data_IF_671311350769
#
_entry.id   IF_671311350769
#
_cell.length_a   1.000
_cell.length_b   1.000
_cell.length_c   1.000
_cell.angle_alpha   90.00
_cell.angle_beta   90.00
_cell.angle_gamma   90.00
#
_symmetry.space_group_name_H-M   'P 1'
#
loop_
_entity.id
_entity.type
_entity.pdbx_description
1 polymer ?
#
# COMPACT_ATOMS: atom_id res chain seq x y z
N UNK A 1 -31.02 -6.84 20.31
CA UNK A 1 -30.02 -6.70 18.86
C UNK A 1 -30.22 -5.22 18.30
N UNK A 2 -28.79 -3.99 18.09
CA UNK A 2 -29.09 -2.74 17.96
C UNK A 2 -28.02 -2.80 16.81
N UNK A 3 -28.94 -2.53 15.70
CA UNK A 3 -28.15 -2.09 14.63
C UNK A 3 -27.13 -0.81 14.74
N UNK A 4 -25.92 -1.14 14.03
CA UNK A 4 -24.97 0.30 14.50
C UNK A 4 -25.15 0.94 13.03
N UNK A 5 -25.38 2.38 13.70
CA UNK A 5 -25.59 3.28 12.56
C UNK A 5 -24.77 3.93 12.04
N UNK A 6 -23.49 3.44 11.90
CA UNK A 6 -22.21 3.91 11.44
C UNK A 6 -21.79 4.05 10.28
N UNK A 7 -22.37 3.38 9.53
CA UNK A 7 -22.10 3.55 7.88
C UNK A 7 -22.69 4.49 7.06
N UNK A 8 -23.55 5.23 7.61
CA UNK A 8 -24.52 6.67 7.47
C UNK A 8 -23.40 7.86 7.23
N UNK A 9 -21.99 7.83 8.18
CA UNK A 9 -21.72 8.99 8.15
C UNK A 9 -20.56 9.01 7.16
N UNK A 10 -20.15 8.04 6.59
CA UNK A 10 -18.52 8.13 5.41
C UNK A 10 -19.36 8.32 4.25
N UNK A 11 -20.64 7.71 3.97
CA UNK A 11 -21.39 8.31 2.84
C UNK A 11 -21.91 9.77 2.88
N UNK A 12 -22.13 10.34 3.69
CA UNK A 12 -22.30 11.76 4.24
C UNK A 12 -21.05 12.80 3.88
N UNK A 13 -19.98 12.44 4.66
CA UNK A 13 -18.73 12.97 4.35
C UNK A 13 -17.86 12.91 2.59
N UNK A 14 -18.13 11.83 1.96
CA UNK A 14 -18.05 12.16 0.62
C UNK A 14 -18.90 12.51 -0.27
N UNK A 15 -20.24 12.74 0.14
CA UNK A 15 -21.21 13.77 -0.84
C UNK A 15 -20.87 15.28 0.02
N UNK A 16 -20.42 15.46 0.68
CA UNK A 16 -20.42 17.09 1.58
C UNK A 16 -19.30 17.08 0.74
N UNK A 17 -17.97 16.08 0.14
CA UNK A 17 -16.76 17.32 -0.22
C UNK A 17 -17.23 16.79 -1.60
N UNK A 18 -18.01 16.13 -2.21
CA UNK A 18 -18.54 16.78 -3.51
C UNK A 18 -19.23 17.98 -3.68
N UNK A 19 -20.32 18.39 -2.63
CA UNK A 19 -20.60 19.66 -2.45
C UNK A 19 -20.14 20.74 -2.76
N UNK A 20 -19.36 20.89 -1.64
CA UNK A 20 -18.29 21.56 -1.07
C UNK A 20 -16.92 22.21 -2.21
N UNK A 21 -16.11 21.57 -3.35
CA UNK A 21 -16.15 21.87 -4.30
C UNK A 21 -16.88 22.66 -5.50
N UNK A 22 -18.04 22.62 -5.03
CA UNK A 22 -18.71 23.17 -6.02
C UNK A 22 -19.36 22.69 -7.11
N UNK A 23 -19.38 21.55 -7.19
CA UNK A 23 -19.99 20.56 -8.48
C UNK A 23 -21.61 20.08 -7.97
N UNK A 24 -22.14 21.55 -8.41
CA UNK A 24 -23.77 21.68 -8.55
C UNK A 24 -24.01 20.82 -9.22
N UNK A 25 -25.06 19.74 -8.99
CA UNK A 25 -25.86 18.59 -9.39
C UNK A 25 -27.07 18.88 -10.34
N UNK A 26 -26.99 20.12 -10.28
CA UNK A 26 -28.40 20.67 -11.34
C UNK A 26 -27.73 21.26 -12.70
N UNK A 27 -26.42 21.30 -13.15
CA UNK A 27 -25.82 21.99 -14.60
C UNK A 27 -25.38 20.33 -15.41
N UNK A 28 -25.73 18.99 -14.91
CA UNK A 28 -25.40 18.42 -15.79
C UNK A 28 -26.38 17.90 -16.51
N UNK A 29 -27.36 18.60 -17.15
CA UNK A 29 -27.88 18.22 -18.94
C UNK A 29 -26.45 18.25 -20.13
N UNK A 30 -25.93 17.19 -19.70
CA UNK A 30 -25.58 16.05 -21.06
C UNK A 30 -25.55 15.09 -21.05
N UNK A 31 -26.51 14.73 -21.87
CA UNK A 31 -26.63 12.86 -21.85
C UNK A 31 -25.51 12.23 -22.46
N UNK A 32 -24.74 11.60 -21.35
CA UNK A 32 -23.53 10.55 -21.65
C UNK A 32 -22.69 9.59 -20.76
N UNK A 33 -22.64 10.47 -19.42
CA UNK A 33 -22.34 9.94 -18.49
C UNK A 33 -22.53 9.65 -17.18
N UNK A 34 -23.55 8.59 -17.16
CA UNK A 34 -24.21 8.53 -15.73
C UNK A 34 -23.17 7.28 -14.92
N UNK A 35 -22.76 7.39 -14.51
CA UNK A 35 -21.44 6.63 -13.56
C UNK A 35 -22.84 6.24 -12.88
N UNK A 36 -22.68 4.89 -12.31
CA UNK A 36 -23.31 4.28 -11.09
C UNK A 36 -22.87 4.36 -10.41
N UNK A 37 -23.32 5.34 -9.01
CA UNK A 37 -22.67 6.05 -7.81
C UNK A 37 -22.23 5.01 -7.12
N UNK A 38 -22.64 3.89 -6.68
CA UNK A 38 -22.75 2.54 -6.29
C UNK A 38 -21.38 2.47 -6.76
N UNK A 39 -20.87 1.89 -7.93
CA UNK A 39 -20.05 1.36 -8.81
C UNK A 39 -18.27 2.10 -8.54
N UNK A 40 -18.70 3.41 -8.54
CA UNK A 40 -17.63 4.67 -8.28
C UNK A 40 -17.27 4.42 -6.68
N UNK A 41 -18.60 4.29 -5.90
CA UNK A 41 -18.05 3.95 -4.20
C UNK A 41 -17.08 2.36 -3.70
N UNK A 42 -17.72 1.44 -4.78
CA UNK A 42 -17.23 0.17 -4.81
C UNK A 42 -15.78 0.65 -5.08
N UNK A 43 -15.47 1.03 -6.11
CA UNK A 43 -14.06 1.44 -6.88
C UNK A 43 -13.34 2.25 -6.00
N UNK A 44 -13.93 3.37 -5.04
CA UNK A 44 -13.12 3.84 -4.50
C UNK A 44 -12.20 3.07 -3.08
N UNK A 45 -13.42 2.09 -2.21
CA UNK A 45 -13.22 1.64 -1.63
C UNK A 45 -12.16 0.68 -1.76
N UNK A 46 -12.49 -0.49 -2.73
CA UNK A 46 -11.48 -1.22 -3.52
C UNK A 46 -10.22 -1.10 -3.34
N UNK A 47 -9.77 0.27 -4.10
CA UNK A 47 -8.22 1.04 -4.08
C UNK A 47 -8.17 1.48 -2.87
N UNK A 48 -8.71 1.58 -1.71
CA UNK A 48 -8.30 2.05 -0.39
C UNK A 48 -8.21 0.68 0.22
N UNK A 49 -8.73 -0.38 0.39
CA UNK A 49 -8.15 -2.27 0.68
C UNK A 49 -6.90 -2.37 0.42
N UNK A 50 -7.11 -2.14 -1.53
CA UNK A 50 -5.53 -2.45 -2.30
C UNK A 50 -4.43 -1.93 -1.38
N UNK A 51 -4.25 -0.53 -1.37
CA UNK A 51 -4.01 0.24 -1.00
C UNK A 51 -2.91 0.58 0.58
N UNK A 52 -3.75 -0.23 1.34
CA UNK A 52 -3.84 -0.14 2.95
C UNK A 52 -3.12 -1.90 2.96
N UNK A 53 -3.47 -2.91 2.12
CA UNK A 53 -2.56 -3.98 2.23
C UNK A 53 -1.45 -4.09 1.45
N UNK A 54 -0.90 -3.48 0.55
CA UNK A 54 0.55 -2.98 0.04
C UNK A 54 1.04 -2.44 0.99
N UNK A 55 0.49 -1.24 1.83
CA UNK A 55 1.50 -0.68 3.25
C UNK A 55 1.40 -1.88 4.40
N UNK A 56 0.78 -2.42 4.75
CA UNK A 56 1.63 -3.29 5.85
C UNK A 56 2.05 -4.66 4.94
N UNK A 57 2.17 -4.81 4.34
CA UNK A 57 2.94 -5.85 3.37
C UNK A 57 4.47 -5.25 3.18
N UNK A 58 4.17 -3.92 2.99
CA UNK A 58 5.66 -3.00 2.94
C UNK A 58 6.55 -2.79 4.02
N UNK A 59 5.69 -2.26 4.98
CA UNK A 59 6.03 -2.19 6.40
C UNK A 59 7.14 -3.18 7.05
N UNK A 60 6.20 -4.66 6.58
CA UNK A 60 6.61 -6.00 7.11
C UNK A 60 7.58 -6.54 6.70
N UNK A 61 7.62 -6.15 5.27
CA UNK A 61 9.00 -6.28 4.49
C UNK A 61 10.00 -5.67 4.93
N UNK A 62 10.34 -4.31 5.37
CA UNK A 62 11.16 -3.27 5.97
C UNK A 62 11.66 -3.89 6.97
N UNK A 63 10.57 -3.88 8.02
CA UNK A 63 11.08 -4.53 9.01
C UNK A 63 11.74 -6.10 9.44
N UNK A 64 11.18 -6.73 8.40
CA UNK A 64 12.12 -7.76 8.36
C UNK A 64 13.20 -7.98 7.49
N UNK A 65 13.80 -7.46 6.03
CA UNK A 65 14.65 -6.28 6.22
C UNK A 65 15.67 -6.05 7.07
N UNK A 66 15.37 -5.58 7.45
CA UNK A 66 16.02 -4.36 8.15
C UNK A 66 16.44 -5.28 9.76
N UNK A 67 15.90 -6.53 10.16
CA UNK A 67 16.45 -7.52 11.50
C UNK A 67 17.42 -8.49 10.80
N UNK A 68 17.37 -8.86 9.34
CA UNK A 68 18.70 -9.48 8.83
C UNK A 68 19.42 -8.89 8.08
N UNK A 69 19.57 -7.83 7.22
CA UNK A 69 20.36 -7.51 7.03
C UNK A 69 19.75 -5.78 6.00
N UNK A 70 20.87 -4.81 5.60
CA UNK A 70 20.19 -3.46 5.42
C UNK A 70 19.55 -3.12 4.43
N UNK A 71 18.39 -2.35 4.53
CA UNK A 71 17.61 -1.73 3.44
C UNK A 71 18.14 -0.18 2.69
N UNK A 72 19.41 -0.08 1.92
CA UNK A 72 20.22 1.13 1.90
C UNK A 72 19.09 1.94 1.44
N UNK A 73 18.51 1.95 -0.11
CA UNK A 73 17.44 2.77 -0.41
C UNK A 73 16.14 2.37 -1.24
N UNK A 74 15.34 3.26 -1.30
CA UNK A 74 14.12 3.49 -2.17
C UNK A 74 14.02 1.79 -3.85
N UNK A 75 15.52 1.99 -4.46
CA UNK A 75 15.71 1.09 -5.13
C UNK A 75 16.00 -0.52 -4.98
N UNK A 76 16.49 -0.32 -4.12
CA UNK A 76 16.90 -1.73 -3.17
C UNK A 76 15.24 -2.39 -2.85
N UNK A 77 13.91 -1.36 -1.99
CA UNK A 77 13.05 -1.80 -1.83
C UNK A 77 12.02 -1.84 -2.88
N UNK A 78 12.25 -1.33 -3.93
CA UNK A 78 11.42 -1.41 -5.45
C UNK A 78 11.45 -2.71 -5.88
N UNK A 79 12.94 -3.12 -5.82
CA UNK A 79 13.79 -4.58 -6.59
C UNK A 79 13.08 -5.73 -5.38
N UNK A 80 13.23 -5.14 -4.04
CA UNK A 80 12.69 -6.71 -3.19
C UNK A 80 10.94 -6.91 -3.48
N UNK A 81 10.09 -5.68 -3.18
CA UNK A 81 8.65 -5.73 -3.36
C UNK A 81 8.42 -6.47 -4.76
N UNK A 82 9.15 -5.83 -5.93
CA UNK A 82 8.93 -6.60 -7.47
C UNK A 82 9.30 -8.04 -7.47
N UNK A 83 10.31 -8.57 -6.36
CA UNK A 83 10.51 -10.10 -6.54
C UNK A 83 9.22 -10.45 -5.61
N UNK A 84 8.93 -10.28 -4.80
CA UNK A 84 7.86 -10.46 -3.83
C UNK A 84 6.55 -10.78 -4.84
N UNK A 85 6.40 -10.08 -5.20
CA UNK A 85 4.97 -9.53 -5.89
C UNK A 85 5.06 -10.60 -6.92
N UNK A 86 6.28 -10.83 -7.46
CA UNK A 86 6.57 -11.82 -8.89
C UNK A 86 6.10 -13.16 -8.24
N UNK A 87 6.56 -13.38 -6.87
CA UNK A 87 6.15 -15.04 -6.26
C UNK A 87 4.74 -15.45 -6.23
N UNK A 88 4.15 -13.91 -5.71
CA UNK A 88 2.90 -14.31 -5.25
C UNK A 88 1.91 -14.44 -6.72
N UNK A 89 2.16 -13.56 -7.80
CA UNK A 89 1.49 -14.11 -8.96
C UNK A 89 2.28 -15.34 -9.28
N UNK A 90 3.33 -15.58 -9.15
CA UNK A 90 3.53 -17.56 -9.55
C UNK A 90 2.68 -17.98 -9.07
N UNK A 91 2.06 -18.13 -7.62
CA UNK A 91 1.30 -18.62 -6.82
C UNK A 91 -0.03 -18.40 -6.66
N UNK A 92 -0.41 -17.46 -7.56
CA UNK A 92 -1.60 -17.02 -7.33
C UNK A 92 -2.30 -16.50 -6.24
N UNK A 93 -1.33 -15.80 -5.81
CA UNK A 93 -1.15 -14.88 -4.30
C UNK A 93 -2.16 -13.68 -4.69
N UNK A 94 -3.20 -13.23 -4.39
CA UNK A 94 -3.80 -11.63 -4.41
C UNK A 94 -2.90 -10.75 -2.64
N UNK A 95 -1.35 -10.75 -3.45
CA UNK A 95 -0.22 -9.83 -2.09
C UNK A 95 -0.47 -8.13 -2.84
N UNK A 96 0.69 -8.14 -2.66
CA UNK A 96 1.72 -6.95 -3.35
C UNK A 96 0.69 -6.57 -4.90
N UNK A 97 0.63 -5.60 -4.92
CA UNK A 97 -0.56 -4.76 -6.10
C UNK A 97 -0.24 -3.74 -7.04
N UNK A 98 1.14 -3.57 -6.95
CA UNK A 98 1.92 -2.18 -7.53
C UNK A 98 2.09 -2.56 -8.60
N UNK A 99 1.68 -1.69 -9.80
CA UNK A 99 1.99 -1.47 -11.16
C UNK A 99 3.11 -1.51 -11.24
N UNK A 100 4.03 -2.32 -11.81
CA UNK A 100 5.18 -2.16 -12.09
C UNK A 100 5.78 -2.05 -13.65
N UNK A 101 6.83 -0.93 -14.05
CA UNK A 101 7.16 -0.71 -15.01
C UNK A 101 8.88 -0.84 -15.50
N UNK A 102 8.86 -1.18 -16.71
CA UNK A 102 10.05 -0.86 -16.74
C UNK A 102 10.90 0.22 -16.76
N UNK A 103 12.05 0.49 -16.08
CA UNK A 103 12.84 1.75 -16.22
C UNK A 103 14.20 1.56 -16.43
N UNK A 104 15.20 2.56 -16.17
CA UNK A 104 16.39 2.81 -16.50
C UNK A 104 17.34 1.84 -15.32
N UNK A 105 16.86 1.63 -14.63
CA UNK A 105 17.32 0.79 -13.24
C UNK A 105 16.55 -0.31 -12.97
N UNK A 106 15.92 -0.84 -13.39
CA UNK A 106 14.80 -1.86 -13.28
C UNK A 106 13.78 -1.85 -12.91
N UNK A 107 12.37 -2.72 -12.70
CA UNK A 107 11.24 -2.65 -12.61
C UNK A 107 11.13 -1.68 -11.99
N UNK A 108 10.75 -0.51 -11.51
CA UNK A 108 10.08 0.47 -10.99
C UNK A 108 8.72 0.54 -10.33
N UNK A 109 7.71 0.76 -9.31
CA UNK A 109 6.05 1.39 -8.96
C UNK A 109 6.40 2.40 -8.86
N UNK A 110 5.28 3.46 -9.35
CA UNK A 110 5.33 4.98 -8.85
C UNK A 110 4.35 4.60 -7.75
N UNK A 111 3.30 4.33 -7.13
CA UNK A 111 2.87 3.81 -6.55
C UNK A 111 3.47 3.45 -5.20
N UNK A 112 4.16 2.15 -5.53
CA UNK A 112 5.30 1.92 -4.34
C UNK A 112 5.87 3.21 -4.05
N UNK A 113 6.49 3.78 -4.68
CA UNK A 113 7.40 5.08 -3.93
C UNK A 113 6.27 5.82 -3.37
N UNK A 114 5.33 6.20 -4.20
CA UNK A 114 4.22 7.47 -3.57
C UNK A 114 4.11 6.55 -1.66
N UNK A 115 3.53 5.55 -1.61
CA UNK A 115 3.36 4.47 0.13
C UNK A 115 5.15 4.46 0.64
N UNK A 116 6.12 4.61 0.27
CA UNK A 116 7.13 4.88 1.02
C UNK A 116 7.22 6.33 0.99
N UNK A 117 7.01 7.71 0.39
CA UNK A 117 6.69 8.91 1.26
C UNK A 117 5.91 9.36 2.10
N UNK A 118 4.58 8.79 1.79
CA UNK A 118 3.83 8.73 2.40
C UNK A 118 4.19 8.08 4.52
N UNK A 119 4.80 7.04 4.49
CA UNK A 119 5.17 6.11 5.62
C UNK A 119 6.11 6.82 5.75
N UNK A 120 7.09 7.50 5.26
CA UNK A 120 8.36 8.48 5.59
C UNK A 120 7.48 9.63 6.74
N UNK A 121 6.50 10.67 5.98
CA UNK A 121 6.01 12.01 6.10
C UNK A 121 5.50 11.48 7.02
N UNK A 122 4.58 10.36 7.69
CA UNK A 122 3.42 10.32 9.02
C UNK A 122 4.80 9.50 9.86
N UNK A 123 5.77 9.68 9.90
CA UNK A 123 6.88 9.14 10.59
C UNK A 123 6.72 7.51 11.58
N UNK A 124 6.52 6.85 10.59
CA UNK A 124 6.35 4.92 10.44
C UNK A 124 7.46 4.74 9.43
N UNK A 125 8.26 5.34 9.18
CA UNK A 125 9.66 5.15 8.35
C UNK A 125 10.71 5.98 8.58
N UNK A 126 11.97 5.62 8.89
CA UNK A 126 12.83 6.94 8.26
C UNK A 126 13.79 6.32 7.66
N UNK A 127 14.72 7.96 7.33
CA UNK A 127 15.93 7.50 6.68
C UNK A 127 16.96 7.47 7.54
N UNK A 128 17.85 6.98 7.89
CA UNK A 128 19.11 7.41 8.95
C UNK A 128 19.91 6.55 8.45
N UNK A 129 21.30 7.09 8.02
CA UNK A 129 22.24 7.22 7.77
C UNK A 129 22.50 6.16 6.32
N UNK A 130 21.71 6.75 5.34
CA UNK A 130 21.46 5.66 4.10
C UNK A 130 20.73 4.62 3.97
N UNK A 131 19.98 4.66 5.14
CA UNK A 131 19.24 3.07 5.21
C UNK A 131 17.69 3.34 5.30
N UNK A 132 16.31 2.46 5.25
CA UNK A 132 15.15 2.86 5.25
C UNK A 132 14.76 1.78 6.29
N UNK A 133 14.24 2.37 7.48
CA UNK A 133 13.85 1.59 8.68
C UNK A 133 12.35 2.30 9.46
N UNK A 134 12.00 0.82 10.05
CA UNK A 134 10.77 1.27 10.81
C UNK A 134 10.97 1.95 12.21
N UNK A 135 10.36 3.17 12.20
CA UNK A 135 11.04 4.01 13.62
C UNK A 135 9.94 3.00 14.64
N UNK A 136 9.75 3.20 15.90
CA UNK A 136 8.76 2.59 17.12
C UNK A 136 7.51 2.88 16.84
N UNK A 137 6.97 4.02 16.46
CA UNK A 137 5.32 4.15 15.89
C UNK A 137 5.31 3.18 15.04
N UNK A 138 6.09 3.26 13.67
CA UNK A 138 5.53 2.08 12.30
C UNK A 138 5.81 0.43 13.56
N UNK A 139 7.12 0.12 13.86
CA UNK A 139 6.80 -1.02 14.75
C UNK A 139 5.45 -1.58 15.58
N UNK A 140 5.08 0.01 16.24
CA UNK A 140 3.63 -0.49 17.37
C UNK A 140 2.20 -0.80 16.12
N UNK A 141 2.60 0.02 15.18
CA UNK A 141 1.52 -0.41 14.10
C UNK A 141 1.76 -1.66 13.34
N UNK A 142 2.82 -2.40 13.24
CA UNK A 142 2.64 -3.56 12.67
C UNK A 142 2.48 -4.87 13.70
N UNK A 143 2.71 -4.60 15.42
CA UNK A 143 2.52 -5.52 16.58
C UNK A 143 0.94 -5.42 16.54
N UNK A 144 0.25 -3.66 16.72
CA UNK A 144 -1.18 -3.91 16.69
C UNK A 144 -1.67 -4.84 15.46
N UNK A 145 -1.23 -4.89 14.36
CA UNK A 145 -1.38 -6.23 13.41
C UNK A 145 -0.68 -7.35 13.62
N UNK A 146 -0.51 -7.67 14.35
CA UNK A 146 0.29 -9.10 14.63
C UNK A 146 -0.79 -10.44 14.40
N UNK A 147 -2.18 -10.29 14.47
CA UNK A 147 -3.21 -11.51 14.69
C UNK A 147 -3.70 -11.38 13.13
N UNK A 148 -3.64 -10.32 12.27
CA UNK A 148 -3.72 -9.68 10.41
C UNK A 148 -2.71 -10.96 10.28
N UNK A 149 -1.34 -10.48 10.87
CA UNK A 149 -0.40 -10.93 9.93
C UNK A 149 -0.02 -12.47 10.28
N UNK A 150 -0.80 -12.70 11.25
CA UNK A 150 -0.64 -14.22 11.61
C UNK A 150 -1.37 -14.87 11.17
N UNK A 151 -3.00 -14.80 10.55
CA UNK A 151 -3.81 -15.00 9.89
C UNK A 151 -3.31 -15.27 8.18
N UNK A 152 -2.86 -14.16 8.13
CA UNK A 152 -1.80 -14.17 6.45
C UNK A 152 -0.93 -14.91 6.31
N UNK A 153 -0.32 -15.41 7.41
CA UNK A 153 1.55 -16.27 7.45
C UNK A 153 2.10 -16.29 6.12
N UNK A 154 1.26 -16.99 5.47
CA UNK A 154 1.58 -17.31 4.05
C UNK A 154 2.29 -16.49 2.73
N UNK A 155 1.71 -15.47 3.48
CA UNK A 155 2.24 -14.18 2.53
C UNK A 155 3.56 -13.70 3.26
N UNK A 156 3.46 -13.67 4.47
CA UNK A 156 5.05 -13.76 5.05
C UNK A 156 6.43 -14.26 4.97
N UNK A 157 6.17 -15.74 5.00
CA UNK A 157 6.86 -16.63 4.40
C UNK A 157 7.36 -16.50 3.06
N UNK A 158 6.83 -16.16 2.39
CA UNK A 158 6.89 -15.55 0.98
C UNK A 158 7.91 -14.16 0.49
N UNK A 159 7.35 -13.62 1.91
CA UNK A 159 8.48 -12.48 1.93
C UNK A 159 9.75 -12.36 2.91
N UNK A 160 9.69 -13.23 4.04
CA UNK A 160 10.83 -13.86 4.64
C UNK A 160 12.02 -14.32 3.57
N UNK A 161 11.50 -15.69 2.33
CA UNK A 161 11.83 -16.35 1.86
C UNK A 161 13.02 -15.43 0.75
N UNK A 162 11.97 -14.48 -0.19
CA UNK A 162 12.63 -13.52 -0.74
C UNK A 162 13.57 -12.22 0.15
N UNK A 163 13.43 -12.18 1.36
CA UNK A 163 14.32 -11.24 1.87
C UNK A 163 15.63 -11.98 2.10
N UNK A 164 15.56 -13.35 2.76
CA UNK A 164 16.52 -14.41 3.27
C UNK A 164 17.42 -14.33 1.83
N UNK A 165 16.83 -15.05 0.46
CA UNK A 165 17.44 -14.97 -0.60
C UNK A 165 18.06 -13.85 -1.72
N UNK A 166 17.41 -12.66 -1.10
CA UNK A 166 18.06 -11.57 -1.53
C UNK A 166 18.45 -10.29 -0.92
N UNK A 167 17.89 -10.06 0.09
CA UNK A 167 18.43 -9.03 1.25
C UNK A 167 19.38 -8.96 1.40
N UNK A 168 20.99 -9.78 1.35
CA UNK A 168 22.33 -9.40 1.56
C UNK A 168 22.63 -8.46 -0.07
N UNK A 169 21.84 -8.49 -1.12
CA UNK A 169 22.69 -8.01 -1.97
C UNK A 169 22.46 -6.64 -2.53
N UNK A 170 23.83 -5.69 -3.08
CA UNK A 170 23.78 -4.46 -2.96
C UNK A 170 22.91 -4.03 -3.92
N UNK A 171 22.40 -3.04 -4.07
CA UNK A 171 21.14 -2.36 -4.84
C UNK A 171 22.09 -2.73 -6.47
N UNK A 172 22.93 -2.28 -7.15
CA UNK A 172 23.66 -2.85 -8.44
C UNK A 172 23.42 -4.52 -8.43
N UNK A 173 23.90 -5.28 -7.60
CA UNK A 173 23.58 -7.07 -7.87
C UNK A 173 22.53 -6.96 -8.03
N UNK A 174 21.40 -6.58 -7.00
CA UNK A 174 20.27 -6.70 -7.11
C UNK A 174 19.71 -5.50 -8.41
N UNK A 175 19.78 -5.23 -8.96
CA UNK A 175 19.84 -4.61 -10.66
C UNK A 175 20.37 -5.61 -11.36
N UNK A 176 21.33 -5.84 -11.51
CA UNK A 176 21.36 -7.06 -12.09
C UNK A 176 20.94 -7.94 -12.70
N UNK A 177 20.92 -9.15 -11.32
CA UNK A 177 20.05 -9.96 -10.89
C UNK A 177 18.19 -9.49 -11.70
N UNK A 178 17.81 -8.65 -11.37
CA UNK A 178 16.52 -8.40 -11.73
C UNK A 178 16.36 -8.20 -13.73
N UNK A 179 17.21 -7.41 -13.86
CA UNK A 179 17.11 -7.42 -15.25
C UNK A 179 17.65 -8.45 -16.04
N UNK A 180 18.16 -9.64 -15.84
CA UNK A 180 18.35 -10.67 -16.47
C UNK A 180 17.32 -11.81 -16.24
N UNK A 181 16.19 -11.77 -15.19
CA UNK A 181 15.51 -12.62 -14.89
C UNK A 181 14.48 -12.48 -16.16
N UNK A 182 13.87 -13.60 -16.39
CA UNK A 182 12.53 -14.14 -17.27
C UNK A 182 11.29 -13.72 -16.89
N UNK A 183 10.40 -12.89 -17.60
CA UNK A 183 9.46 -12.47 -16.95
C UNK A 183 8.12 -12.69 -18.12
N UNK A 184 6.95 -13.50 -18.10
CA UNK A 184 6.01 -13.71 -18.90
C UNK A 184 5.40 -12.70 -19.25
N UNK A 185 5.83 -11.85 -20.69
CA UNK A 185 4.95 -10.89 -20.98
C UNK A 185 4.01 -10.85 -21.83
N UNK A 186 2.47 -10.46 -20.96
CA UNK A 186 0.82 -10.89 -21.60
C UNK A 186 1.05 -10.37 -22.82
N UNK A 187 1.41 -9.54 -23.38
CA UNK A 187 1.18 -8.94 -24.79
C UNK A 187 1.97 -9.14 -25.48
N UNK A 188 3.06 -9.47 -25.47
CA UNK A 188 3.91 -10.48 -26.27
C UNK A 188 3.87 -12.05 -26.60
N UNK A 189 3.02 -12.82 -25.44
CA UNK A 189 2.97 -13.99 -25.09
C UNK A 189 3.94 -14.97 -24.92
N UNK A 190 4.92 -14.19 -24.91
CA UNK A 190 6.14 -14.91 -24.62
C UNK A 190 7.52 -14.56 -23.50
N UNK A 191 7.79 -15.39 -22.47
CA UNK A 191 9.02 -15.14 -21.50
C UNK A 191 10.23 -14.34 -22.66
N UNK A 192 10.09 -13.27 -21.30
CA UNK A 192 11.42 -12.19 -22.03
C UNK A 192 12.16 -11.86 -20.79
N UNK A 193 13.23 -11.28 -20.70
CA UNK A 193 14.16 -10.74 -20.08
C UNK A 193 13.72 -9.16 -19.48
N UNK A 194 14.35 -8.90 -18.68
CA UNK A 194 13.29 -7.38 -18.00
C UNK A 194 14.08 -6.65 -18.87
N UNK A 195 15.46 -6.31 -19.22
CA UNK A 195 15.94 -5.66 -20.33
C UNK A 195 15.98 -5.58 -21.77
N UNK A 196 15.07 -6.75 -22.22
CA UNK A 196 14.51 -7.03 -23.08
C UNK A 196 13.14 -6.49 -23.48
N UNK A 197 12.46 -6.25 -22.67
CA UNK A 197 10.69 -5.88 -22.58
C UNK A 197 10.60 -3.66 -22.97
N UNK A 198 10.05 -3.82 -24.36
CA UNK A 198 10.03 -2.85 -25.14
C UNK A 198 8.79 -1.37 -24.54
N UNK A 199 8.13 -2.16 -24.00
CA UNK A 199 6.59 -1.96 -23.35
C UNK A 199 7.19 -1.71 -21.91
N UNK A 200 6.93 -0.11 -21.32
CA UNK A 200 6.66 0.47 -20.44
C UNK A 200 6.23 -0.95 -19.02
N UNK A 201 5.22 -1.68 -19.15
CA UNK A 201 4.67 -2.59 -18.11
C UNK A 201 5.28 -3.43 -17.80
N UNK A 202 5.19 -3.60 -17.00
CA UNK A 202 6.10 -5.18 -16.63
C UNK A 202 5.29 -5.98 -15.95
N UNK A 203 5.07 -5.54 -14.58
CA UNK A 203 3.65 -6.53 -14.20
C UNK A 203 2.55 -5.89 -13.32
N UNK A 204 1.61 -6.50 -12.92
CA UNK A 204 0.63 -6.06 -12.08
C UNK A 204 0.29 -7.04 -11.14
N UNK A 205 -0.41 -6.67 -9.89
CA UNK A 205 -1.03 -7.65 -9.17
C UNK A 205 -2.14 -8.68 -9.64
N UNK A 206 -2.22 -9.94 -8.95
CA UNK A 206 -2.75 -10.72 -8.90
C UNK A 206 -4.63 -9.88 -8.65
N UNK A 207 -5.29 -10.17 -9.44
CA UNK A 207 -6.93 -9.37 -9.23
C UNK A 207 -7.45 -10.71 -8.61
N UNK A 208 -8.39 -10.00 -7.85
CA UNK A 208 -8.99 -11.08 -6.70
C UNK A 208 -9.52 -12.32 -7.41
N UNK A 209 -10.25 -12.03 -8.31
CA UNK A 209 -10.71 -12.99 -9.61
C UNK A 209 -10.21 -14.56 -10.14
N UNK A 210 -8.98 -13.56 -9.77
CA UNK A 210 -7.96 -14.79 -10.68
C UNK A 210 -6.95 -15.30 -9.46
N UNK A 211 -6.80 -15.30 -8.23
CA UNK A 211 -6.16 -15.24 -7.10
C UNK A 211 -6.83 -17.04 -6.30
N UNK A 212 -6.05 -17.64 -6.01
CA UNK A 212 -7.04 -18.82 -5.47
C UNK A 212 -6.17 -18.68 -3.29
N UNK A 213 -5.55 -17.58 -3.42
CA UNK A 213 -5.41 -16.79 -1.93
C UNK A 213 -5.60 -15.72 -2.11
N UNK A 214 -6.07 -14.85 -1.04
CA UNK A 214 -5.68 -13.29 -1.31
C UNK A 214 -5.68 -12.64 0.72
N UNK A 215 -4.88 -11.95 0.59
CA UNK A 215 -4.29 -11.69 1.85
C UNK A 215 -5.74 -10.38 2.24
N UNK A 216 -6.52 -11.11 3.63
CA UNK A 216 -7.23 -10.90 3.77
C UNK A 216 -7.23 -9.81 5.29
N UNK A 217 -7.93 -8.67 5.27
CA UNK A 217 -7.87 -7.59 6.02
C UNK A 217 -9.29 -7.55 6.64
N UNK A 218 -9.62 -7.85 8.11
CA UNK A 218 -10.50 -7.97 8.87
C UNK A 218 -11.38 -6.13 9.03
N UNK A 219 -12.33 -6.09 8.51
CA UNK A 219 -13.36 -4.78 8.90
C UNK A 219 -12.69 -4.22 9.98
N UNK A 220 -12.61 -4.44 11.36
CA UNK A 220 -12.05 -3.83 12.11
C UNK A 220 -10.86 -3.21 12.21
N UNK A 221 -9.88 -3.64 11.94
CA UNK A 221 -8.22 -3.74 11.30
C UNK A 221 -8.60 -2.76 10.40
N UNK A 222 -9.43 -2.73 8.89
CA UNK A 222 -9.30 -1.98 8.31
C UNK A 222 -9.71 -0.31 8.32
N UNK A 223 -10.81 -0.14 9.10
CA UNK A 223 -11.34 0.76 9.49
C UNK A 223 -10.27 1.98 10.36
N UNK A 224 -9.24 0.69 11.10
CA UNK A 224 -8.28 1.63 12.51
C UNK A 224 -6.81 2.31 11.24
N UNK A 225 -6.93 1.24 10.32
CA UNK A 225 -5.56 1.43 9.53
C UNK A 225 -5.98 2.79 8.37
N UNK A 226 -7.02 2.73 8.02
CA UNK A 226 -8.13 4.07 7.69
C UNK A 226 -7.60 5.23 7.68
N UNK A 227 -8.09 5.07 9.18
CA UNK A 227 -7.54 6.46 10.73
C UNK A 227 -6.12 6.91 10.23
N UNK A 228 -5.58 5.91 10.53
CA UNK A 228 -4.12 6.46 10.63
C UNK A 228 -3.01 6.16 9.39
N UNK A 229 -3.69 6.23 8.37
CA UNK A 229 -3.00 6.50 7.14
C UNK A 229 -3.42 7.67 6.42
N UNK A 230 -4.80 7.93 6.84
CA UNK A 230 -4.77 9.35 6.53
C UNK A 230 -4.09 10.62 6.79
N UNK A 231 -3.54 10.89 6.14
CA UNK A 231 -2.79 12.10 6.62
C UNK A 231 -3.46 12.98 7.34
N UNK A 232 -4.84 13.86 6.88
CA UNK A 232 -5.19 14.42 7.51
C UNK A 232 -5.76 14.21 8.82
N UNK A 233 -6.66 13.10 8.96
CA UNK A 233 -6.50 12.63 10.55
C UNK A 233 -5.24 12.11 10.71
N UNK A 234 -4.17 11.93 10.70
CA UNK A 234 -3.15 11.50 11.58
C UNK A 234 -2.41 13.30 12.11
N UNK A 235 -2.56 14.06 11.52
CA UNK A 235 -2.30 15.54 11.48
C UNK A 235 -3.21 15.89 12.47
N UNK A 236 -4.42 15.64 12.66
CA UNK A 236 -5.57 16.08 13.90
C UNK A 236 -4.97 15.06 15.04
N UNK A 237 -5.10 13.91 14.64
CA UNK A 237 -4.69 13.05 16.12
C UNK A 237 -3.75 13.55 17.15
N UNK A 238 -2.46 13.75 15.87
CA UNK A 238 -1.54 14.07 16.62
C UNK A 238 -1.34 15.25 17.33
N UNK A 239 -2.26 16.07 16.88
CA UNK A 239 -2.52 17.71 17.25
C UNK A 239 -3.90 17.46 18.47
N UNK A 240 -4.43 16.61 18.89
CA UNK A 240 -5.13 16.28 19.92
C UNK A 240 -4.32 15.67 20.96
N UNK A 241 -3.13 14.87 20.57
CA UNK A 241 -2.68 14.24 21.15
C UNK A 241 -1.43 15.08 21.92
N UNK A 242 -1.05 16.13 21.10
CA UNK A 242 0.10 16.57 22.15
C UNK A 242 -0.97 18.01 22.72
N UNK A 243 -2.07 18.69 22.49
CA UNK A 243 -3.35 19.21 23.05
C UNK A 243 -3.93 18.96 24.68
N UNK A 244 -3.55 17.27 24.12
CA UNK A 244 -3.93 16.51 25.55
C UNK A 244 -3.03 16.54 26.73
N UNK A 245 -1.76 16.34 26.11
CA UNK A 245 -0.02 16.29 26.75
C UNK A 245 -0.01 17.71 27.19
N UNK A 246 -0.33 18.49 27.02
CA UNK A 246 0.07 19.81 27.26
C UNK A 246 -1.27 20.50 28.02
N UNK A 247 -2.57 20.14 28.26
CA UNK A 247 -3.45 20.20 29.22
C UNK A 247 -4.34 21.33 28.90
N UNK A 248 -4.08 21.56 27.63
CA UNK A 248 -5.35 22.29 26.65
C UNK A 248 -6.37 21.72 26.18
N UNK A 249 -7.43 21.40 27.02
CA UNK A 249 -8.82 21.12 26.79
C UNK A 249 -9.10 21.78 25.76
N UNK A 250 -9.52 21.82 24.59
CA UNK A 250 -10.45 22.55 23.80
C UNK A 250 -11.35 22.68 23.95
N UNK A 251 -12.06 23.27 24.61
CA UNK A 251 -13.46 23.57 24.62
C UNK A 251 -14.54 23.95 23.17
N UNK A 252 -15.26 22.45 23.28
CA UNK A 252 -15.28 22.27 21.76
C UNK A 252 -17.27 23.55 22.00
N UNK A 253 -16.69 25.01 21.26
CA UNK A 253 -17.74 25.67 21.59
C UNK A 253 -18.70 25.14 20.31
N UNK A 254 -19.71 24.62 20.76
CA UNK A 254 -20.96 24.42 19.51
C UNK A 254 -21.34 25.39 18.47
N UNK A 255 -21.22 24.76 17.44
CA UNK A 255 -21.88 25.39 16.43
C UNK A 255 -23.01 24.17 15.61
#
# INVERSE_FOLDING_TARGET
MKHCKTHEHGIWAVLNLINEKGFSVSNFESEKYIYDIPAVINMAQMRIFERIKNIILLMYMIQKTTQEFILEDNFKAQKLVFLIQKRFVSKKMNGFSYPFFRWIKGPFSASLNSDLVLLKKIGFVRWADDKIELTEDGKDVLENCSELLRENKKFLEIIDRVVREFGHFSPEEMEEKVYQMKIFVPKDKKAMRIEQITHKKVMDGVSGEKSETEFSIREDVFDTLEVLLDNEATDLLRQAQEDAIKGNTVEFSSI
#
